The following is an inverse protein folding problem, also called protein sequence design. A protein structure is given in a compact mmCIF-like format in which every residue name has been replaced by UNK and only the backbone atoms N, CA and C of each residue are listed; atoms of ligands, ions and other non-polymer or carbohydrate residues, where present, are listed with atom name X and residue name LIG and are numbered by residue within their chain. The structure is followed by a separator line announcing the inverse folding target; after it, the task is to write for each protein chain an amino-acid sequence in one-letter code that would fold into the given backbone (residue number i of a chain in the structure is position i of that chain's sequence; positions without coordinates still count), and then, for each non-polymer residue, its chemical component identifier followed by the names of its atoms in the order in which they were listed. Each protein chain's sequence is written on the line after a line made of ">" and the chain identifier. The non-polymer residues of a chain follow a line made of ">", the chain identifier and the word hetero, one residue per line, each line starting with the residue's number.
data_IF_839903887080
#
_entry.id   IF_839903887080
#
_cell.length_a   1.000
_cell.length_b   1.000
_cell.length_c   1.000
_cell.angle_alpha   90.00
_cell.angle_beta   90.00
_cell.angle_gamma   90.00
#
_symmetry.space_group_name_H-M   'P 1'
#
loop_
_entity.id
_entity.type
_entity.pdbx_description
1 polymer ?
#
# COMPACT_ATOMS: atom_id res chain seq x y z
N UNK A 1 23.85 25.98 5.35
CA UNK A 1 24.97 25.62 5.15
C UNK A 1 25.65 25.59 4.12
N UNK A 2 27.08 25.64 3.09
CA UNK A 2 26.31 25.25 1.99
C UNK A 2 27.44 24.76 1.36
N UNK A 3 27.95 23.19 0.73
CA UNK A 3 28.55 22.43 0.15
C UNK A 3 29.42 21.97 2.14
N UNK A 4 28.82 21.66 2.92
CA UNK A 4 30.23 21.43 4.00
C UNK A 4 29.60 19.70 3.79
N UNK A 5 30.82 19.49 4.60
CA UNK A 5 31.17 17.74 4.87
C UNK A 5 31.04 17.51 6.82
N UNK A 6 30.05 17.03 7.17
CA UNK A 6 29.83 16.07 8.67
C UNK A 6 30.04 14.93 8.02
N UNK A 7 31.04 14.77 9.24
CA UNK A 7 31.35 13.39 9.15
C UNK A 7 31.83 12.90 10.78
N UNK A 8 31.38 11.85 11.12
CA UNK A 8 30.95 11.21 12.51
C UNK A 8 30.65 11.80 13.15
N UNK A 9 29.86 13.03 12.91
CA UNK A 9 28.96 14.23 13.94
C UNK A 9 28.42 13.31 15.37
N UNK A 10 28.42 13.60 16.25
CA UNK A 10 27.15 12.92 17.49
C UNK A 10 26.56 14.01 17.97
N UNK A 11 25.65 14.26 17.49
CA UNK A 11 24.38 15.57 17.83
C UNK A 11 23.26 15.01 19.15
N UNK A 12 23.00 15.51 20.19
CA UNK A 12 22.65 14.74 21.14
C UNK A 12 21.76 16.30 22.05
N UNK A 13 20.71 15.97 21.73
CA UNK A 13 19.72 16.86 22.43
C UNK A 13 19.83 18.24 21.93
N UNK A 14 20.32 18.61 20.56
CA UNK A 14 20.49 19.92 19.93
C UNK A 14 18.99 20.42 19.22
N UNK A 15 18.82 21.87 18.98
CA UNK A 15 17.26 22.32 18.98
C UNK A 15 18.61 22.81 17.66
N UNK A 16 17.31 22.82 16.25
CA UNK A 16 18.13 22.91 15.23
C UNK A 16 16.94 24.11 14.69
N UNK A 17 16.91 25.04 14.24
CA UNK A 17 15.42 25.66 13.84
C UNK A 17 16.06 26.71 12.27
N UNK A 18 14.87 26.52 11.66
CA UNK A 18 15.63 27.24 10.33
C UNK A 18 16.75 27.21 9.82
N UNK A 19 17.41 25.83 9.78
CA UNK A 19 18.71 25.34 9.21
C UNK A 19 18.11 24.98 7.71
N UNK A 20 19.16 25.86 6.81
CA UNK A 20 19.54 25.82 5.36
C UNK A 20 20.61 24.58 5.13
N UNK A 21 20.56 23.68 4.65
CA UNK A 21 21.88 23.10 4.26
C UNK A 21 21.60 22.90 2.57
N UNK A 22 22.50 23.38 1.79
CA UNK A 22 22.59 23.12 0.45
C UNK A 22 23.37 21.90 -0.30
N UNK A 23 23.62 21.12 -0.83
CA UNK A 23 24.97 20.44 -1.24
C UNK A 23 25.17 19.97 -0.16
N UNK A 24 25.01 19.15 1.01
CA UNK A 24 26.04 19.56 2.23
C UNK A 24 25.72 17.75 1.90
N UNK A 25 26.89 16.99 2.81
CA UNK A 25 27.33 15.67 3.00
C UNK A 25 27.35 15.47 4.02
N UNK A 26 26.69 14.41 4.57
CA UNK A 26 26.67 13.97 6.08
C UNK A 26 26.50 12.30 6.15
N UNK A 27 27.97 11.87 6.76
CA UNK A 27 28.47 10.46 6.47
C UNK A 27 28.67 10.15 8.00
N UNK A 28 27.80 9.09 8.13
CA UNK A 28 28.09 8.27 9.74
C UNK A 28 28.00 9.18 11.01
N UNK A 29 26.63 10.78 10.59
CA UNK A 29 26.55 11.34 11.81
C UNK A 29 25.08 10.61 12.49
N UNK A 30 24.98 10.88 13.65
CA UNK A 30 24.05 10.36 14.84
C UNK A 30 23.81 11.50 15.40
N UNK A 31 22.80 11.85 15.02
CA UNK A 31 21.27 12.50 15.59
C UNK A 31 20.24 11.80 17.00
N UNK A 32 20.54 11.94 18.05
CA UNK A 32 19.86 11.67 19.02
C UNK A 32 19.03 12.58 19.94
N UNK A 33 18.06 12.51 19.97
CA UNK A 33 16.80 13.04 20.75
C UNK A 33 16.82 14.56 20.31
N UNK A 34 17.31 15.22 19.15
CA UNK A 34 17.39 16.30 18.46
C UNK A 34 16.08 16.86 17.83
N UNK A 35 15.74 18.08 18.04
CA UNK A 35 14.21 19.03 17.32
C UNK A 35 15.11 19.71 16.33
N UNK A 36 14.35 19.33 15.37
CA UNK A 36 14.29 19.84 13.81
C UNK A 36 13.22 20.96 13.19
N UNK A 37 12.93 21.69 13.34
CA UNK A 37 12.23 22.82 13.06
C UNK A 37 12.34 23.83 11.88
N UNK A 38 11.75 23.64 10.98
CA UNK A 38 11.92 24.57 9.56
C UNK A 38 12.94 24.41 8.87
N UNK A 39 13.61 23.10 9.22
CA UNK A 39 15.34 23.24 8.62
C UNK A 39 14.80 22.51 6.75
N UNK A 40 15.64 23.30 5.98
CA UNK A 40 15.34 22.64 4.48
C UNK A 40 16.75 22.17 4.33
N UNK A 41 17.15 20.78 3.62
CA UNK A 41 17.84 20.05 3.11
C UNK A 41 17.64 20.19 1.57
N UNK A 42 18.49 20.73 1.04
CA UNK A 42 18.54 20.43 -0.46
C UNK A 42 20.24 19.87 -1.61
N UNK A 43 19.48 18.77 -2.19
CA UNK A 43 20.68 18.60 -2.77
C UNK A 43 21.60 17.59 -1.92
N UNK A 44 21.59 17.22 -0.37
CA UNK A 44 22.05 16.80 0.34
C UNK A 44 22.34 15.21 0.59
N UNK A 45 23.53 14.73 0.43
CA UNK A 45 23.84 13.28 0.26
C UNK A 45 24.12 12.70 2.19
N UNK A 46 23.44 12.10 2.66
CA UNK A 46 23.14 11.84 3.53
C UNK A 46 22.92 9.65 3.41
N UNK A 47 24.43 9.77 4.33
CA UNK A 47 25.52 8.63 3.98
C UNK A 47 25.35 8.12 5.34
N UNK A 48 24.76 6.74 6.01
CA UNK A 48 25.06 5.92 6.76
C UNK A 48 24.79 6.24 8.24
N UNK A 49 23.85 7.46 8.28
CA UNK A 49 23.65 8.34 9.40
C UNK A 49 22.18 7.87 10.29
N UNK A 50 22.49 7.93 11.79
CA UNK A 50 21.62 7.97 12.55
C UNK A 50 20.76 8.71 13.26
N UNK A 51 19.23 8.65 13.01
CA UNK A 51 18.27 9.35 13.87
C UNK A 51 17.74 8.99 14.82
N UNK A 52 17.90 8.86 16.23
CA UNK A 52 17.34 8.15 17.39
C UNK A 52 16.17 9.05 18.09
N UNK A 53 14.80 9.16 18.49
CA UNK A 53 14.15 9.65 19.31
C UNK A 53 13.90 11.23 19.07
N UNK A 54 14.30 11.64 17.65
CA UNK A 54 14.30 13.06 17.10
C UNK A 54 12.45 13.50 16.68
N UNK A 55 12.86 15.03 16.80
CA UNK A 55 11.57 15.73 16.42
C UNK A 55 11.69 16.31 15.29
N UNK A 56 10.72 16.25 13.99
CA UNK A 56 10.88 16.98 12.66
C UNK A 56 9.63 17.39 12.56
N UNK A 57 9.65 18.59 12.46
CA UNK A 57 8.71 19.71 12.60
C UNK A 57 8.90 20.56 11.42
N UNK A 58 8.28 20.19 10.31
CA UNK A 58 7.69 21.36 9.09
C UNK A 58 9.39 21.78 8.28
N UNK A 59 9.48 20.31 8.23
CA UNK A 59 11.00 20.41 7.23
C UNK A 59 10.92 19.75 6.30
N UNK A 60 11.85 20.42 5.30
CA UNK A 60 11.96 20.10 3.88
C UNK A 60 12.63 19.63 3.48
N UNK A 61 13.05 17.98 2.71
CA UNK A 61 13.86 17.35 2.13
C UNK A 61 13.86 17.24 0.31
N UNK A 62 14.62 18.00 -0.50
CA UNK A 62 14.36 18.03 -1.71
C UNK A 62 16.10 17.55 -2.79
N UNK A 63 15.43 16.59 -2.93
CA UNK A 63 16.96 16.28 -4.39
C UNK A 63 17.74 16.08 -3.72
N UNK A 64 17.23 15.16 -2.02
CA UNK A 64 17.99 14.47 -1.28
C UNK A 64 18.94 13.09 -1.86
N UNK A 65 19.97 12.58 -1.44
CA UNK A 65 20.33 11.25 -1.52
C UNK A 65 20.75 10.36 -0.30
N UNK A 66 20.28 9.48 -0.03
CA UNK A 66 19.61 8.75 1.50
C UNK A 66 20.38 7.71 1.20
N UNK A 67 21.13 6.69 1.71
CA UNK A 67 22.18 5.40 1.63
C UNK A 67 22.15 5.14 3.24
N UNK A 68 21.85 4.00 3.35
CA UNK A 68 21.79 3.18 4.33
C UNK A 68 21.75 3.58 5.61
N UNK A 69 20.81 4.37 6.30
CA UNK A 69 20.41 5.39 7.01
C UNK A 69 19.12 4.62 8.04
N UNK A 70 19.39 5.13 9.36
CA UNK A 70 18.49 4.77 10.32
C UNK A 70 17.73 5.38 11.33
N UNK A 71 16.47 5.61 10.93
CA UNK A 71 15.42 6.39 11.71
C UNK A 71 14.77 5.33 12.95
N UNK A 72 15.04 5.68 13.85
CA UNK A 72 14.46 4.89 14.64
C UNK A 72 13.57 5.85 16.01
N UNK A 73 12.21 5.60 16.05
CA UNK A 73 11.43 6.33 17.35
C UNK A 73 11.42 7.68 16.69
N UNK A 74 11.48 8.24 15.86
CA UNK A 74 11.27 9.69 15.36
C UNK A 74 10.16 9.96 15.21
N UNK A 75 9.53 11.42 15.50
CA UNK A 75 8.72 11.96 15.16
C UNK A 75 8.54 12.70 13.87
N UNK A 76 7.93 12.89 12.70
CA UNK A 76 7.88 14.25 11.88
C UNK A 76 6.45 14.28 11.64
N UNK A 77 6.40 15.59 11.74
CA UNK A 77 5.19 16.08 11.56
C UNK A 77 4.98 17.47 10.56
N UNK A 78 3.82 17.31 9.44
CA UNK A 78 4.36 18.11 8.74
C UNK A 78 5.31 18.45 7.36
N UNK A 79 6.33 16.91 7.31
CA UNK A 79 7.51 17.50 6.89
C UNK A 79 6.92 16.93 5.36
N UNK A 80 7.79 17.90 4.53
CA UNK A 80 7.87 17.11 3.02
C UNK A 80 9.06 16.56 2.28
N UNK A 81 8.92 15.53 1.47
CA UNK A 81 9.89 14.99 1.05
C UNK A 81 10.31 14.99 -0.80
N UNK A 82 10.89 15.61 -1.09
CA UNK A 82 10.29 15.81 -2.69
C UNK A 82 11.57 15.40 -3.57
N UNK A 83 10.90 14.50 -4.00
CA UNK A 83 12.25 13.79 -5.57
C UNK A 83 13.66 13.04 -4.82
N UNK A 84 13.68 12.99 -3.70
CA UNK A 84 14.77 12.12 -2.73
C UNK A 84 14.72 10.80 -3.18
N UNK A 85 16.48 10.39 -3.41
CA UNK A 85 16.15 8.81 -3.14
C UNK A 85 16.46 8.44 -2.24
N UNK A 86 16.16 7.45 -1.65
CA UNK A 86 16.22 6.47 -0.25
C UNK A 86 17.08 4.92 -1.03
N UNK A 87 17.89 4.64 -0.47
CA UNK A 87 18.29 3.38 -0.72
C UNK A 87 19.19 2.46 0.40
N UNK A 88 18.57 1.38 0.52
CA UNK A 88 18.50 0.49 1.99
C UNK A 88 18.40 1.33 3.21
N UNK A 89 17.36 2.01 3.43
CA UNK A 89 17.00 2.95 4.18
C UNK A 89 15.49 1.87 5.50
N UNK A 90 16.58 2.36 6.83
CA UNK A 90 15.73 1.44 7.94
C UNK A 90 15.16 2.25 8.15
N UNK A 91 13.72 2.31 8.45
CA UNK A 91 12.67 3.34 9.50
C UNK A 91 11.90 2.38 10.43
N UNK A 92 12.14 2.44 11.78
CA UNK A 92 11.41 1.86 12.84
C UNK A 92 11.09 2.94 13.71
N UNK A 93 9.35 1.92 14.17
CA UNK A 93 8.82 2.28 15.16
C UNK A 93 8.54 4.28 14.86
N UNK A 94 8.81 4.71 13.72
CA UNK A 94 8.24 6.32 13.58
C UNK A 94 6.63 6.53 13.66
N UNK A 95 6.79 7.87 14.09
CA UNK A 95 5.22 8.46 13.39
C UNK A 95 5.40 9.48 12.91
N UNK A 96 4.62 9.57 11.46
CA UNK A 96 4.19 10.49 10.72
C UNK A 96 3.12 10.87 10.27
N UNK A 97 3.03 12.62 10.53
CA UNK A 97 1.56 13.25 11.09
C UNK A 97 1.84 14.02 9.42
N UNK A 98 0.81 13.91 8.90
CA UNK A 98 0.54 14.82 7.59
C UNK A 98 1.70 15.27 6.97
N UNK A 99 2.66 14.37 6.38
CA UNK A 99 3.44 14.73 5.93
C UNK A 99 3.55 14.20 4.55
N UNK A 100 3.96 15.09 3.37
CA UNK A 100 3.85 14.82 2.14
C UNK A 100 5.10 14.33 1.36
N UNK A 101 5.37 13.13 1.09
CA UNK A 101 5.96 12.36 -0.21
C UNK A 101 5.99 12.59 -1.50
N UNK A 102 6.50 12.98 -2.66
CA UNK A 102 6.19 13.63 -3.65
C UNK A 102 7.66 13.50 -4.89
N UNK A 103 7.09 12.44 -5.72
CA UNK A 103 8.18 11.80 -6.65
C UNK A 103 9.58 11.23 -6.00
N UNK A 104 9.15 10.63 -5.06
CA UNK A 104 10.67 10.17 -4.14
C UNK A 104 10.88 8.25 -5.02
N UNK A 105 12.25 8.12 -5.21
CA UNK A 105 12.45 6.67 -5.07
C UNK A 105 12.88 5.64 -4.12
N UNK A 106 12.24 5.10 -3.75
CA UNK A 106 12.56 4.08 -2.42
C UNK A 106 12.98 2.70 -2.88
N UNK A 107 14.23 2.33 -2.67
CA UNK A 107 14.73 1.05 -3.28
C UNK A 107 15.36 0.58 -2.11
N UNK A 108 14.90 -0.97 -1.76
CA UNK A 108 15.53 -1.75 -0.96
C UNK A 108 15.09 -0.89 0.75
N UNK A 109 14.02 -0.52 0.59
CA UNK A 109 14.23 0.20 2.17
C UNK A 109 13.25 -0.78 3.22
N UNK A 110 13.29 -0.61 4.20
CA UNK A 110 12.65 -1.12 5.42
C UNK A 110 11.69 -0.26 6.45
N UNK A 111 10.57 -0.43 6.58
CA UNK A 111 9.51 0.00 7.45
C UNK A 111 9.24 -1.07 8.63
N UNK A 112 9.34 -0.56 10.00
CA UNK A 112 8.82 -1.63 10.74
C UNK A 112 7.85 -1.06 11.75
N UNK A 113 6.97 -1.86 11.77
CA UNK A 113 5.74 -1.11 12.76
C UNK A 113 5.26 0.57 12.89
N UNK A 114 5.90 1.40 11.57
CA UNK A 114 5.48 3.18 11.92
C UNK A 114 3.98 3.34 11.14
N UNK A 115 3.69 4.32 12.08
CA UNK A 115 2.27 5.17 11.62
C UNK A 115 2.66 6.10 10.77
N UNK A 116 1.81 6.35 9.89
CA UNK A 116 1.22 7.59 8.76
C UNK A 116 -0.19 7.82 9.08
N UNK A 117 -0.11 9.12 9.19
CA UNK A 117 -1.58 9.49 9.95
C UNK A 117 -1.93 10.69 8.50
N UNK A 118 -2.69 10.31 7.98
CA UNK A 118 -3.21 11.63 6.73
C UNK A 118 -2.05 11.89 6.65
N UNK A 119 -0.41 11.48 5.45
CA UNK A 119 -0.15 11.60 4.91
C UNK A 119 -0.54 11.63 3.20
N UNK A 120 0.35 12.18 2.53
CA UNK A 120 0.21 12.15 1.21
C UNK A 120 1.00 12.06 0.18
N UNK A 121 0.71 10.68 -0.21
CA UNK A 121 2.20 10.20 -1.22
C UNK A 121 1.87 9.93 -2.73
N UNK A 122 2.74 10.91 -3.52
CA UNK A 122 2.40 11.10 -5.07
C UNK A 122 3.72 10.74 -6.02
N UNK A 123 3.26 9.95 -6.97
CA UNK A 123 4.55 9.95 -7.55
C UNK A 123 5.38 8.96 -7.46
N UNK A 124 5.41 8.60 -6.03
CA UNK A 124 6.66 7.80 -5.55
C UNK A 124 6.98 5.97 -6.12
N UNK A 125 8.19 5.84 -6.20
CA UNK A 125 8.44 4.59 -6.98
C UNK A 125 9.23 3.93 -5.72
N UNK A 126 8.49 2.52 -5.19
CA UNK A 126 9.53 1.72 -3.87
C UNK A 126 9.23 0.34 -5.38
N UNK A 127 11.14 -0.03 -4.99
CA UNK A 127 11.06 -1.69 -5.41
C UNK A 127 11.90 -2.04 -4.25
N UNK A 128 11.42 -3.65 -4.27
CA UNK A 128 11.78 -4.49 -3.38
C UNK A 128 11.80 -3.91 -1.93
N UNK A 129 10.68 -2.64 -1.34
CA UNK A 129 10.75 -2.21 0.15
C UNK A 129 10.09 -3.27 0.93
N UNK A 130 10.29 -3.42 2.16
CA UNK A 130 9.01 -4.24 3.09
C UNK A 130 8.71 -3.32 4.14
N UNK A 131 7.31 -3.77 4.56
CA UNK A 131 6.78 -3.04 5.20
C UNK A 131 6.16 -3.67 6.09
N UNK A 132 6.65 -3.82 7.93
CA UNK A 132 5.99 -4.73 8.49
C UNK A 132 5.19 -4.60 9.62
N UNK A 133 4.04 -5.11 10.13
CA UNK A 133 3.40 -4.22 10.85
C UNK A 133 3.17 -3.01 10.80
N UNK A 134 3.19 -1.71 9.71
CA UNK A 134 2.67 -0.34 9.86
C UNK A 134 1.34 -0.10 10.35
N UNK A 135 0.58 1.06 9.94
CA UNK A 135 -0.47 1.59 9.93
C UNK A 135 -0.40 2.41 9.37
N UNK A 136 -1.37 2.85 8.33
CA UNK A 136 -1.70 3.85 7.56
C UNK A 136 -3.20 4.29 7.68
N UNK A 137 -3.21 5.86 8.43
CA UNK A 137 -4.66 6.24 8.68
C UNK A 137 -4.90 7.70 7.93
N UNK A 138 -6.09 7.34 7.03
CA UNK A 138 -6.71 8.63 6.31
C UNK A 138 -5.62 9.27 4.82
N UNK A 139 -4.45 8.23 4.68
CA UNK A 139 -3.52 8.50 3.63
C UNK A 139 -4.19 8.85 2.34
N UNK A 140 -3.34 9.40 1.62
CA UNK A 140 -4.03 9.75 0.39
C UNK A 140 -2.75 9.16 -0.25
N UNK A 141 -2.35 8.24 -1.44
CA UNK A 141 -1.59 7.45 -2.29
C UNK A 141 -2.09 8.22 -3.54
N UNK A 142 -1.43 8.83 -4.79
CA UNK A 142 -1.56 9.08 -5.79
C UNK A 142 -0.35 8.92 -6.82
N UNK A 143 -0.18 7.98 -8.05
CA UNK A 143 0.06 7.38 -8.96
C UNK A 143 1.34 6.95 -8.54
N UNK A 144 1.69 6.27 -7.69
CA UNK A 144 2.57 5.26 -6.77
C UNK A 144 2.79 3.99 -7.79
N UNK A 145 4.06 3.94 -8.02
CA UNK A 145 4.66 1.79 -8.38
C UNK A 145 5.49 1.72 -7.58
N UNK A 146 4.86 0.13 -6.74
CA UNK A 146 5.45 -0.60 -6.16
C UNK A 146 6.11 -1.83 -6.55
N UNK A 147 6.94 -2.38 -7.11
CA UNK A 147 7.23 -3.04 -7.53
C UNK A 147 8.14 -4.15 -7.03
N UNK A 148 7.42 -5.66 -6.40
CA UNK A 148 8.59 -6.61 -6.08
C UNK A 148 8.35 -6.27 -4.04
N UNK A 149 7.67 -5.14 -3.38
CA UNK A 149 7.57 -4.91 -2.60
C UNK A 149 6.52 -5.87 -1.58
N UNK A 150 6.81 -5.97 -0.34
CA UNK A 150 6.32 -7.17 0.39
C UNK A 150 5.62 -6.04 1.77
N UNK A 151 4.53 -6.43 1.79
CA UNK A 151 3.82 -5.89 3.12
C UNK A 151 2.90 -6.96 4.21
N UNK A 152 3.71 -7.22 5.73
CA UNK A 152 3.04 -8.53 6.54
C UNK A 152 2.88 -7.59 7.24
N UNK A 153 1.26 -8.08 7.68
CA UNK A 153 0.72 -7.29 8.73
C UNK A 153 0.12 -5.98 9.25
N UNK A 154 0.31 -5.48 8.06
CA UNK A 154 -0.05 -3.97 7.81
C UNK A 154 -1.42 -4.06 7.94
N UNK A 155 -1.68 -2.72 8.65
CA UNK A 155 -3.14 -2.27 8.65
C UNK A 155 -3.24 -0.50 7.38
N UNK A 156 -3.83 -0.73 7.09
CA UNK A 156 -4.40 0.58 6.05
C UNK A 156 -6.29 0.85 6.38
N UNK A 157 -6.35 1.72 7.00
CA UNK A 157 -7.60 2.73 7.32
C UNK A 157 -8.25 3.71 6.80
N UNK A 158 -9.18 3.88 6.19
CA UNK A 158 -9.64 4.85 5.74
C UNK A 158 -8.73 5.66 3.97
N UNK A 159 -7.65 5.31 3.90
CA UNK A 159 -6.81 5.45 2.77
C UNK A 159 -7.49 5.61 1.21
N UNK A 160 -7.41 6.51 0.67
CA UNK A 160 -7.56 6.68 -0.52
C UNK A 160 -6.20 6.37 -1.34
N UNK A 161 -6.05 5.27 -2.54
CA UNK A 161 -5.32 4.99 -3.50
C UNK A 161 -5.96 5.30 -4.88
N UNK A 162 -4.92 6.37 -5.92
CA UNK A 162 -5.67 6.88 -6.97
C UNK A 162 -4.63 6.26 -8.16
N UNK A 163 -4.82 5.67 -9.51
CA UNK A 163 -3.93 5.23 -9.90
C UNK A 163 -2.49 4.89 -10.20
N UNK A 164 -2.70 3.87 -8.63
CA UNK A 164 -1.27 3.24 -8.15
C UNK A 164 -1.24 1.95 -9.36
N UNK A 165 0.09 1.44 -9.19
CA UNK A 165 0.62 0.56 -9.81
C UNK A 165 1.04 -0.65 -8.70
N UNK A 166 0.71 -1.57 -8.74
CA UNK A 166 1.23 -2.76 -7.93
C UNK A 166 1.38 -4.35 -8.60
N UNK A 167 3.15 -4.25 -8.68
CA UNK A 167 3.60 -5.02 -9.61
C UNK A 167 4.17 -6.34 -8.55
N UNK A 168 4.03 -7.73 -8.60
CA UNK A 168 4.77 -8.67 -8.23
C UNK A 168 4.74 -8.64 -6.62
N UNK A 169 3.82 -7.43 -6.27
CA UNK A 169 3.85 -7.40 -4.63
C UNK A 169 3.23 -8.91 -3.36
N UNK A 170 3.83 -8.69 -2.26
CA UNK A 170 3.38 -9.70 -1.35
C UNK A 170 3.06 -8.97 -0.10
N UNK A 171 1.44 -9.77 -0.27
CA UNK A 171 0.55 -9.41 1.26
C UNK A 171 0.54 -10.14 2.27
N UNK A 172 0.78 -9.98 3.49
CA UNK A 172 0.51 -11.33 4.41
C UNK A 172 -0.18 -10.99 5.50
N UNK A 173 -1.52 -11.32 5.73
CA UNK A 173 -2.37 -10.84 6.80
C UNK A 173 -2.34 -9.50 7.01
N UNK A 174 -2.40 -8.66 5.96
CA UNK A 174 -2.99 -7.45 5.96
C UNK A 174 -4.07 -6.75 6.37
N UNK A 175 -4.76 -5.92 6.63
CA UNK A 175 -6.02 -5.74 7.15
C UNK A 175 -6.24 -4.17 6.48
N UNK A 176 -7.26 -4.22 5.56
CA UNK A 176 -7.58 -3.09 4.89
C UNK A 176 -9.14 -2.61 4.96
N UNK A 177 -9.61 -1.56 5.57
CA UNK A 177 -10.99 -1.30 5.89
C UNK A 177 -11.06 0.19 5.25
N UNK A 178 -12.38 0.09 4.55
CA UNK A 178 -12.91 1.35 4.39
C UNK A 178 -11.89 2.24 3.34
N UNK A 179 -11.45 1.50 2.72
CA UNK A 179 -10.53 2.54 1.45
C UNK A 179 -10.86 2.58 0.39
N UNK A 180 -10.54 3.47 -0.24
CA UNK A 180 -11.06 3.55 -1.81
C UNK A 180 -9.63 3.17 -2.24
N UNK A 181 -10.05 2.88 -4.27
CA UNK A 181 -9.01 2.23 -4.61
C UNK A 181 -9.86 2.58 -5.65
N UNK A 182 -9.12 4.02 -6.72
CA UNK A 182 -9.65 4.43 -8.54
C UNK A 182 -8.78 4.15 -9.14
N UNK A 183 -8.74 3.30 -10.13
CA UNK A 183 -7.94 2.96 -11.49
C UNK A 183 -6.83 2.63 -11.27
N UNK A 184 -6.92 1.56 -10.35
CA UNK A 184 -5.22 1.02 -9.84
C UNK A 184 -5.21 -0.41 -10.82
N UNK A 185 -3.70 -0.78 -10.64
CA UNK A 185 -3.50 -1.83 -11.54
C UNK A 185 -2.70 -2.80 -10.47
N UNK A 186 -2.90 -4.22 -10.66
CA UNK A 186 -2.77 -4.99 -9.30
C UNK A 186 -1.90 -5.78 -10.28
N UNK A 187 -0.94 -6.45 -10.49
CA UNK A 187 -0.31 -7.38 -11.77
C UNK A 187 0.51 -8.57 -10.65
N UNK A 188 0.18 -9.91 -11.06
CA UNK A 188 1.26 -10.93 -10.52
C UNK A 188 1.19 -10.73 -9.18
N UNK A 189 0.26 -10.02 -8.12
CA UNK A 189 0.25 -10.15 -6.84
C UNK A 189 0.13 -10.99 -5.68
N UNK A 190 0.51 -11.38 -4.52
CA UNK A 190 0.21 -12.95 -3.80
C UNK A 190 -0.58 -11.80 -2.72
N UNK A 191 -1.49 -12.50 -2.05
CA UNK A 191 -1.97 -11.91 -0.57
C UNK A 191 -2.45 -13.41 -0.18
N UNK A 192 -1.90 -13.05 1.24
CA UNK A 192 -2.51 -14.22 1.90
C UNK A 192 -3.12 -13.94 3.30
N UNK A 193 -4.43 -14.46 3.49
CA UNK A 193 -4.32 -14.09 4.94
C UNK A 193 -5.41 -12.44 5.37
N UNK A 194 -5.36 -12.10 3.62
CA UNK A 194 -5.77 -10.67 4.48
C UNK A 194 -7.47 -10.45 4.56
N UNK A 195 -7.58 -9.36 5.28
CA UNK A 195 -8.78 -8.77 5.63
C UNK A 195 -9.47 -7.92 4.82
N UNK A 196 -9.87 -7.60 3.96
CA UNK A 196 -10.40 -6.12 3.45
C UNK A 196 -11.96 -6.15 3.69
N UNK A 197 -12.16 -5.01 4.11
CA UNK A 197 -13.84 -4.59 4.78
C UNK A 197 -14.13 -3.46 4.38
N UNK A 198 -15.24 -3.28 3.63
CA UNK A 198 -15.96 -1.98 2.99
C UNK A 198 -15.12 -1.00 2.12
N UNK A 199 -14.20 -2.05 1.94
CA UNK A 199 -13.28 -1.01 0.73
C UNK A 199 -14.24 -0.78 -0.49
N UNK A 200 -14.00 0.38 -1.65
CA UNK A 200 -14.58 0.26 -2.34
C UNK A 200 -13.36 0.55 -3.90
N UNK A 201 -14.10 -0.44 -5.18
CA UNK A 201 -12.92 -0.13 -5.86
C UNK A 201 -13.54 -0.14 -6.90
N UNK A 202 -13.04 1.24 -8.06
CA UNK A 202 -13.79 1.71 -9.27
C UNK A 202 -12.75 1.68 -10.54
N UNK A 203 -12.87 1.45 -11.32
CA UNK A 203 -12.18 0.74 -12.41
C UNK A 203 -10.94 0.30 -12.34
N UNK A 204 -10.70 -0.76 -11.14
CA UNK A 204 -9.55 -1.50 -11.18
C UNK A 204 -9.12 -2.44 -11.68
N UNK A 205 -8.20 -2.65 -12.33
CA UNK A 205 -7.57 -3.67 -13.19
C UNK A 205 -6.68 -4.74 -12.39
N UNK A 206 -7.40 -6.29 -11.95
CA UNK A 206 -6.45 -6.96 -11.57
C UNK A 206 -5.95 -8.36 -12.50
N UNK A 207 -4.73 -8.84 -12.55
CA UNK A 207 -4.69 -9.49 -13.46
C UNK A 207 -2.95 -10.44 -13.02
N UNK A 208 -3.47 -11.98 -13.11
CA UNK A 208 -2.75 -12.90 -12.56
C UNK A 208 -2.61 -13.14 -10.72
N UNK A 209 -3.13 -12.55 -10.47
CA UNK A 209 -3.09 -12.38 -8.51
C UNK A 209 -3.17 -13.68 -8.25
N UNK A 210 -3.08 -13.92 -7.01
CA UNK A 210 -3.19 -15.15 -6.28
C UNK A 210 -3.66 -14.58 -4.78
N UNK A 211 -4.56 -15.08 -5.01
CA UNK A 211 -5.28 -14.84 -3.35
C UNK A 211 -5.89 -15.94 -2.42
N UNK A 212 -5.47 -15.91 -1.24
CA UNK A 212 -5.71 -16.96 -0.17
C UNK A 212 -6.19 -17.25 0.91
N UNK A 213 -7.06 -17.69 0.90
CA UNK A 213 -7.61 -17.29 2.51
C UNK A 213 -7.86 -16.20 3.22
N UNK A 214 -8.26 -15.06 2.15
CA UNK A 214 -8.56 -13.63 2.76
C UNK A 214 -9.73 -13.74 2.88
N UNK A 215 -10.48 -12.66 3.41
CA UNK A 215 -11.92 -12.30 3.75
C UNK A 215 -12.32 -10.98 3.47
N UNK A 216 -13.35 -10.83 2.60
CA UNK A 216 -13.43 -9.98 1.93
C UNK A 216 -15.42 -9.31 2.60
N UNK A 217 -15.69 -8.38 2.95
CA UNK A 217 -16.72 -8.36 3.57
C UNK A 217 -17.37 -6.81 3.37
N UNK A 218 -18.30 -7.15 2.69
CA UNK A 218 -19.10 -5.24 2.36
C UNK A 218 -18.42 -4.79 1.59
N UNK A 219 -17.48 -5.14 0.72
CA UNK A 219 -17.25 -4.69 -0.78
C UNK A 219 -17.53 -4.28 -1.35
N UNK A 220 -17.66 -2.69 -2.28
CA UNK A 220 -18.32 -2.22 -3.82
C UNK A 220 -17.01 -2.08 -4.60
N UNK A 221 -17.67 -3.13 -6.03
CA UNK A 221 -16.34 -3.37 -7.12
C UNK A 221 -16.98 -2.70 -8.31
N UNK A 222 -16.96 -1.58 -8.60
CA UNK A 222 -17.29 -1.03 -9.60
C UNK A 222 -16.88 -0.75 -11.19
N UNK A 223 -17.12 -1.75 -12.12
CA UNK A 223 -16.27 -1.62 -13.25
C UNK A 223 -15.12 -2.07 -13.55
N UNK A 224 -14.62 -2.77 -12.93
CA UNK A 224 -13.26 -3.71 -12.22
C UNK A 224 -12.78 -4.40 -13.70
N UNK A 225 -11.90 -4.75 -13.89
CA UNK A 225 -11.46 -5.69 -14.76
C UNK A 225 -10.56 -7.11 -13.99
N UNK A 226 -10.64 -8.39 -13.38
CA UNK A 226 -10.17 -9.14 -12.89
C UNK A 226 -9.68 -10.34 -14.21
N UNK A 227 -8.73 -10.72 -14.41
CA UNK A 227 -8.03 -11.63 -15.78
C UNK A 227 -6.97 -12.24 -15.24
N UNK A 228 -7.44 -13.90 -15.05
CA UNK A 228 -6.44 -14.65 -15.05
C UNK A 228 -5.72 -15.04 -13.73
N UNK A 229 -6.68 -14.41 -12.40
CA UNK A 229 -6.86 -14.52 -11.10
C UNK A 229 -6.85 -15.96 -10.44
N UNK A 230 -6.37 -16.31 -9.34
CA UNK A 230 -6.58 -17.47 -8.36
C UNK A 230 -7.32 -17.13 -7.30
N UNK A 231 -8.14 -17.79 -7.12
CA UNK A 231 -8.91 -17.38 -5.63
C UNK A 231 -8.77 -19.05 -5.05
N UNK A 232 -8.56 -19.10 -3.14
CA UNK A 232 -8.59 -20.13 -2.81
C UNK A 232 -9.07 -20.33 -1.37
N UNK A 233 -10.02 -21.11 -0.83
CA UNK A 233 -10.34 -21.07 0.29
C UNK A 233 -10.64 -19.54 0.73
N UNK A 234 -10.97 -18.55 0.10
CA UNK A 234 -11.64 -16.85 0.28
C UNK A 234 -12.76 -16.77 0.97
N UNK A 235 -13.15 -16.01 1.62
CA UNK A 235 -14.72 -16.02 2.08
C UNK A 235 -15.10 -14.07 1.69
N UNK A 236 -16.03 -14.45 0.48
CA UNK A 236 -16.68 -13.69 0.29
C UNK A 236 -18.01 -13.16 0.80
N UNK A 237 -18.21 -11.66 1.84
CA UNK A 237 -19.23 -11.80 2.58
C UNK A 237 -20.19 -10.55 1.90
N UNK A 238 -20.89 -10.19 1.47
CA UNK A 238 -21.80 -8.93 1.05
C UNK A 238 -21.87 -7.93 0.65
N UNK A 239 -20.33 -8.50 -0.75
CA UNK A 239 -19.71 -7.87 -1.18
C UNK A 239 -20.94 -7.26 -2.70
N UNK A 240 -20.36 -6.36 -3.70
CA UNK A 240 -21.37 -5.89 -4.96
C UNK A 240 -20.28 -5.32 -6.10
N UNK A 241 -20.94 -6.31 -7.10
CA UNK A 241 -19.75 -6.31 -8.12
C UNK A 241 -20.74 -5.60 -8.87
N UNK A 242 -20.75 -4.04 -9.87
CA UNK A 242 -21.31 -3.82 -11.12
C UNK A 242 -20.59 -3.61 -12.12
N UNK A 243 -21.34 -4.28 -12.90
CA UNK A 243 -20.33 -3.64 -14.57
C UNK A 243 -18.91 -4.27 -14.27
N UNK A 244 -18.58 -5.71 -13.44
CA UNK A 244 -17.18 -6.04 -13.50
C UNK A 244 -17.02 -7.18 -14.37
N UNK A 245 -15.69 -7.21 -15.08
CA UNK A 245 -15.68 -8.38 -15.94
C UNK A 245 -14.67 -9.12 -15.68
N UNK A 246 -14.76 -10.88 -15.52
CA UNK A 246 -14.08 -11.52 -14.58
C UNK A 246 -13.43 -12.41 -15.51
N UNK A 247 -12.28 -12.49 -16.07
CA UNK A 247 -11.85 -13.65 -17.74
C UNK A 247 -11.23 -14.63 -16.45
N UNK A 248 -10.97 -15.89 -17.35
CA UNK A 248 -10.11 -16.83 -16.99
C UNK A 248 -9.78 -17.01 -15.47
N UNK A 249 -10.54 -16.88 -14.77
CA UNK A 249 -10.11 -17.08 -12.82
C UNK A 249 -10.73 -18.10 -12.33
N UNK A 250 -9.78 -18.49 -11.70
CA UNK A 250 -10.13 -19.85 -10.82
C UNK A 250 -10.68 -19.65 -9.68
N UNK A 251 -11.67 -20.77 -8.92
CA UNK A 251 -12.21 -20.19 -7.64
C UNK A 251 -12.27 -21.69 -6.90
N UNK A 252 -11.46 -22.02 -5.83
CA UNK A 252 -11.41 -23.23 -5.24
C UNK A 252 -11.81 -23.17 -3.87
N UNK A 253 -12.56 -23.76 -3.53
CA UNK A 253 -13.09 -23.89 -2.32
C UNK A 253 -13.69 -22.47 -1.51
N UNK A 254 -13.49 -21.53 -2.43
CA UNK A 254 -14.67 -20.12 -2.08
C UNK A 254 -15.82 -19.92 -1.06
N UNK A 255 -15.96 -19.05 -0.29
CA UNK A 255 -17.14 -19.07 -0.33
C UNK A 255 -18.15 -17.72 -0.26
N UNK A 256 -18.85 -17.73 -1.47
CA UNK A 256 -19.60 -16.33 -1.31
C UNK A 256 -21.25 -16.25 -0.55
N UNK A 257 -21.21 -15.45 0.52
CA UNK A 257 -22.84 -15.39 1.02
C UNK A 257 -23.30 -13.81 0.80
N UNK A 258 -24.32 -13.75 0.28
CA UNK A 258 -24.97 -12.66 0.38
C UNK A 258 -24.55 -11.02 -0.77
N UNK A 259 -24.24 -11.80 -2.00
CA UNK A 259 -23.29 -10.99 -2.62
C UNK A 259 -23.81 -10.85 -3.94
N UNK A 260 -23.46 -9.65 -4.21
CA UNK A 260 -24.91 -8.84 -5.32
C UNK A 260 -24.05 -8.90 -6.69
N UNK A 261 -24.48 -9.13 -7.60
CA UNK A 261 -23.71 -9.65 -8.81
C UNK A 261 -24.40 -8.45 -10.27
N UNK A 262 -24.79 -7.29 -10.79
CA UNK A 262 -25.15 -6.16 -11.56
C UNK A 262 -24.22 -6.20 -12.55
N UNK A 263 -24.83 -6.61 -13.76
CA UNK A 263 -24.24 -6.71 -15.19
C UNK A 263 -23.08 -7.06 -15.58
N UNK A 264 -22.08 -8.09 -14.50
CA UNK A 264 -20.96 -8.50 -14.16
C UNK A 264 -20.92 -9.52 -15.67
N UNK A 265 -19.64 -9.64 -16.48
CA UNK A 265 -19.03 -10.41 -17.43
C UNK A 265 -18.73 -11.58 -17.07
N UNK A 266 -18.87 -12.64 -16.72
CA UNK A 266 -17.60 -13.86 -16.45
C UNK A 266 -17.57 -14.84 -17.66
N UNK A 267 -16.05 -15.03 -18.01
CA UNK A 267 -15.94 -15.56 -18.91
C UNK A 267 -15.07 -16.51 -18.64
N UNK A 268 -14.75 -18.25 -19.29
CA UNK A 268 -13.81 -18.74 -19.12
C UNK A 268 -13.56 -19.41 -17.72
N UNK A 269 -14.19 -18.47 -16.53
CA UNK A 269 -13.94 -18.96 -15.06
C UNK A 269 -14.30 -20.49 -14.74
N UNK A 270 -13.55 -20.82 -13.91
CA UNK A 270 -13.29 -22.12 -13.31
C UNK A 270 -13.69 -22.09 -11.50
N UNK A 271 -14.94 -23.11 -11.26
CA UNK A 271 -15.61 -22.78 -9.62
C UNK A 271 -14.89 -24.22 -9.70
N UNK A 272 -14.46 -24.72 -8.79
CA UNK A 272 -14.12 -25.65 -7.54
C UNK A 272 -14.61 -25.48 -6.52
N UNK A 273 -15.70 -26.57 -6.06
CA UNK A 273 -15.87 -27.05 -4.34
C UNK A 273 -16.56 -25.51 -3.60
N UNK A 274 -16.72 -24.47 -4.48
CA UNK A 274 -17.43 -23.32 -4.05
C UNK A 274 -18.79 -23.10 -3.82
N UNK A 275 -18.89 -22.66 -2.32
CA UNK A 275 -20.14 -22.37 -1.89
C UNK A 275 -21.13 -21.07 -2.20
N UNK A 276 -22.32 -20.95 -2.69
CA UNK A 276 -22.71 -20.00 -2.86
C UNK A 276 -24.42 -19.42 -1.87
N UNK A 277 -24.25 -18.85 -1.36
CA UNK A 277 -25.55 -18.83 -0.55
C UNK A 277 -26.23 -17.23 -0.21
N UNK A 278 -27.31 -16.97 -1.06
CA UNK A 278 -27.80 -16.24 -0.73
C UNK A 278 -27.84 -15.02 -2.01
N UNK A 279 -26.77 -15.54 -3.09
CA UNK A 279 -26.25 -14.59 -3.84
C UNK A 279 -27.02 -13.70 -4.91
N UNK A 280 -27.52 -13.14 -5.50
CA UNK A 280 -28.07 -12.65 -6.69
C UNK A 280 -27.21 -12.07 -7.67
N UNK A 281 -27.74 -12.48 -8.98
CA UNK A 281 -26.85 -11.86 -10.39
C UNK A 281 -27.82 -11.69 -11.14
N UNK A 282 -28.04 -10.54 -11.26
CA UNK A 282 -28.89 -9.32 -12.18
C UNK A 282 -28.24 -8.96 -13.25
N UNK A 283 -29.17 -9.30 -14.78
CA UNK A 283 -28.40 -8.71 -16.03
C UNK A 283 -26.85 -9.53 -16.28
N UNK A 284 -26.41 -10.65 -15.53
CA UNK A 284 -25.03 -10.79 -15.67
C UNK A 284 -24.83 -11.69 -17.24
N UNK A 285 -23.57 -12.00 -17.89
CA UNK A 285 -23.65 -13.13 -18.62
C UNK A 285 -22.18 -13.82 -18.46
N UNK A 286 -22.45 -15.30 -18.30
CA UNK A 286 -21.75 -16.41 -18.29
C UNK A 286 -21.74 -16.95 -19.65
N UNK A 287 -19.92 -17.22 -19.82
CA UNK A 287 -19.94 -17.79 -20.67
C UNK A 287 -18.68 -18.62 -20.53
N UNK A 288 -18.49 -20.28 -21.39
CA UNK A 288 -17.80 -21.06 -20.52
C UNK A 288 -17.39 -20.55 -19.54
N UNK A 289 -17.78 -21.10 -18.53
CA UNK A 289 -17.41 -21.54 -17.23
C UNK A 289 -17.75 -22.69 -16.27
N UNK A 290 -16.78 -23.48 -15.87
CA UNK A 290 -16.61 -24.79 -15.36
C UNK A 290 -17.28 -24.85 -13.97
N UNK A 291 -18.28 -25.39 -13.58
CA UNK A 291 -18.66 -25.70 -11.84
C UNK A 291 -18.53 -27.22 -11.61
N UNK A 292 -17.85 -26.81 -10.10
CA UNK A 292 -17.59 -28.46 -9.89
C UNK A 292 -17.34 -28.80 -8.63
N UNK A 293 -18.78 -29.42 -8.30
CA UNK A 293 -18.80 -29.57 -6.80
C UNK A 293 -19.32 -28.68 -6.17
N UNK A 294 -19.53 -27.56 -6.55
CA UNK A 294 -19.85 -26.45 -5.96
C UNK A 294 -21.76 -26.54 -5.28
N UNK A 295 -21.84 -26.09 -3.98
CA UNK A 295 -22.76 -26.07 -3.17
C UNK A 295 -23.65 -24.35 -3.73
N UNK A 296 -25.36 -24.39 -4.28
CA UNK A 296 -25.85 -23.22 -4.57
C UNK A 296 -27.17 -23.29 -3.65
N UNK A 297 -27.00 -22.20 -2.74
CA UNK A 297 -28.21 -22.15 -1.76
C UNK A 297 -29.10 -20.46 -1.75
N UNK A 298 -30.19 -20.64 -2.30
CA UNK A 298 -30.81 -19.55 -2.43
C UNK A 298 -30.08 -18.02 -3.06
N UNK A 299 -29.79 -18.96 -4.14
CA UNK A 299 -29.61 -17.49 -5.27
C UNK A 299 -30.24 -17.69 -5.91
N UNK A 300 -30.53 -15.77 -6.45
CA UNK A 300 -31.01 -15.58 -7.38
C UNK A 300 -30.62 -15.29 -9.16
N UNK A 301 -31.03 -15.73 -9.91
CA UNK A 301 -30.79 -14.99 -11.25
C UNK A 301 -31.86 -14.32 -12.35
N UNK A 302 -31.62 -13.32 -12.39
CA UNK A 302 -32.44 -11.65 -13.09
C UNK A 302 -32.15 -11.80 -14.60
N UNK A 303 -32.44 -12.19 -15.33
CA UNK A 303 -31.97 -11.89 -16.80
C UNK A 303 -32.06 -10.33 -17.09
#
# INVERSE_FOLDING_TARGET
>A
MIGCEMIGCEMIGCEMIGCELIGCEMIGCELIGCEMIGCELIGCEVIGCEMIGCEVIGCEMIGCEVIGCEVIGCELIGCEVIGCELIGCEVIGCELIGCEVIGCELIGCEMIGCEMICCEVIGCEMIGCELIGCEMIGCEVIGCELIGCEMIGCEMIGCELIGCEMIGCEMIGCEVIGCEMIGCEVIGCEMIGCEVIGCEMIGCEVIGCEVIGCEMIGCELIGCEMIGCEMIGCEVIGCEMIGCEVIGCEMIGCEMIGCELIGCEVIGCEMIGCELIGCEMIGCEMIGCEVIGCEVIGCEMIG
#
